data_IF_997736146953
#
_entry.id   IF_997736146953
#
_cell.length_a   1.000
_cell.length_b   1.000
_cell.length_c   1.000
_cell.angle_alpha   90.00
_cell.angle_beta   90.00
_cell.angle_gamma   90.00
#
_symmetry.space_group_name_H-M   'P 1'
#
loop_
_entity.id
_entity.type
_entity.pdbx_description
1 polymer ?
#
# COMPACT_ATOMS: atom_id res chain seq x y z
N UNK A 1 -3.69 -2.14 -23.69
CA UNK A 1 -4.04 -3.11 -22.38
C UNK A 1 -2.88 -2.63 -22.27
N UNK A 2 -3.38 -2.58 -20.22
CA UNK A 2 -2.42 -2.21 -19.20
C UNK A 2 -3.14 -3.19 -18.08
N UNK A 3 -2.06 -4.15 -17.56
CA UNK A 3 -1.67 -5.44 -17.03
C UNK A 3 -1.37 -4.92 -15.68
N UNK A 4 -1.95 -4.73 -14.88
CA UNK A 4 -2.00 -3.78 -12.99
C UNK A 4 -0.81 -5.04 -12.80
N UNK A 5 0.18 -4.11 -12.13
CA UNK A 5 1.41 -4.36 -11.69
C UNK A 5 1.26 -4.03 -10.24
N UNK A 6 1.87 -5.46 -9.40
CA UNK A 6 1.80 -5.39 -8.05
C UNK A 6 3.27 -5.76 -7.05
N UNK A 7 3.98 -4.06 -6.47
CA UNK A 7 5.08 -4.51 -5.90
C UNK A 7 4.89 -5.50 -4.88
N UNK A 8 6.13 -5.99 -4.55
CA UNK A 8 6.48 -7.17 -3.68
C UNK A 8 7.74 -6.93 -3.41
N UNK A 9 8.62 -7.12 -1.65
CA UNK A 9 9.08 -7.07 -0.94
C UNK A 9 9.11 -6.30 0.26
N UNK A 10 10.26 -5.58 0.87
CA UNK A 10 10.18 -5.03 2.00
C UNK A 10 9.53 -3.63 1.96
N UNK A 11 8.10 -3.99 1.87
CA UNK A 11 6.98 -3.45 1.73
C UNK A 11 6.76 -2.86 3.12
N UNK A 12 6.56 -1.38 3.24
CA UNK A 12 6.01 -0.65 5.47
C UNK A 12 5.04 -0.01 4.80
N UNK A 13 4.12 0.46 6.07
CA UNK A 13 3.05 1.64 5.52
C UNK A 13 3.62 2.60 5.53
N UNK A 14 5.39 2.88 5.75
CA UNK A 14 5.88 4.43 5.59
C UNK A 14 6.61 5.02 4.38
N UNK A 15 6.40 3.34 3.30
CA UNK A 15 6.79 3.35 2.05
C UNK A 15 6.13 3.46 0.89
N UNK A 16 4.71 2.96 1.43
CA UNK A 16 3.33 2.14 0.47
C UNK A 16 3.41 3.79 -0.47
N UNK A 17 3.35 4.59 0.18
CA UNK A 17 3.10 5.71 -1.03
C UNK A 17 4.39 5.86 -2.39
N UNK A 18 5.43 5.51 -2.18
CA UNK A 18 6.62 6.06 -2.97
C UNK A 18 6.51 4.86 -4.02
N UNK A 19 6.32 3.48 -3.54
CA UNK A 19 6.23 2.08 -4.33
C UNK A 19 4.66 2.46 -5.10
N UNK A 20 3.51 3.45 -4.65
CA UNK A 20 2.53 3.32 -5.75
C UNK A 20 2.60 4.48 -6.65
N UNK A 21 3.73 5.50 -6.07
CA UNK A 21 4.19 6.95 -7.26
C UNK A 21 5.00 6.26 -8.18
N UNK A 22 5.62 4.77 -7.95
CA UNK A 22 6.23 4.18 -8.83
C UNK A 22 5.63 4.08 -10.06
N UNK A 23 4.14 4.06 -9.84
CA UNK A 23 3.00 2.84 -10.39
C UNK A 23 2.42 1.60 -10.16
N UNK A 24 2.86 1.05 -9.06
CA UNK A 24 2.10 -0.13 -8.95
C UNK A 24 0.48 -0.34 -8.27
N UNK A 25 -0.24 -0.95 -9.51
CA UNK A 25 -1.25 -1.02 -8.66
C UNK A 25 -1.61 -1.37 -7.25
N UNK A 26 -1.08 -2.17 -6.64
CA UNK A 26 -1.22 -2.32 -5.52
C UNK A 26 0.31 -3.22 -4.74
N UNK A 27 -0.08 -3.54 -3.74
CA UNK A 27 0.82 -4.25 -2.86
C UNK A 27 0.70 -5.77 -2.27
N UNK A 28 1.73 -6.79 -2.68
CA UNK A 28 2.03 -7.81 -1.43
C UNK A 28 2.65 -8.00 -0.55
N UNK A 29 2.36 -8.43 0.61
CA UNK A 29 2.94 -8.19 1.75
C UNK A 29 3.43 -9.84 2.45
N UNK A 30 3.61 -10.14 3.22
CA UNK A 30 4.15 -11.44 3.55
C UNK A 30 4.54 -11.18 5.52
N UNK A 31 6.18 -11.01 5.53
CA UNK A 31 6.54 -10.80 6.38
C UNK A 31 5.66 -9.45 7.97
N UNK A 32 5.74 -8.55 7.13
CA UNK A 32 4.80 -7.31 7.75
C UNK A 32 3.61 -7.56 8.41
N UNK A 33 2.98 -8.81 7.87
CA UNK A 33 1.36 -9.16 8.10
C UNK A 33 2.06 -10.44 9.13
N UNK A 34 2.04 -11.21 8.65
CA UNK A 34 2.23 -12.92 8.91
C UNK A 34 3.39 -12.83 10.29
N UNK A 35 4.25 -11.89 10.07
CA UNK A 35 5.21 -12.01 11.25
C UNK A 35 4.56 -10.89 12.77
N UNK A 36 3.79 -11.08 12.63
CA UNK A 36 3.36 -9.73 13.74
C UNK A 36 2.44 -10.12 14.77
N UNK A 37 2.51 -9.37 15.59
CA UNK A 37 1.86 -9.87 17.03
C UNK A 37 0.09 -9.70 16.50
N UNK A 38 -0.40 -8.73 16.34
CA UNK A 38 -1.64 -9.01 15.91
C UNK A 38 -1.95 -9.02 14.15
N UNK A 39 -1.96 -9.57 13.48
CA UNK A 39 -1.86 -9.82 11.53
C UNK A 39 -3.31 -9.24 11.44
N UNK A 40 -4.16 -8.98 11.96
CA UNK A 40 -5.42 -8.18 11.53
C UNK A 40 -4.84 -6.73 11.47
N UNK A 41 -4.54 -5.94 12.48
CA UNK A 41 -4.40 -4.95 13.06
C UNK A 41 -3.03 -4.48 11.98
N UNK A 42 -1.83 -5.42 11.54
CA UNK A 42 -1.32 -4.88 10.61
C UNK A 42 -1.60 -4.99 9.13
N UNK A 43 -2.66 -5.83 9.18
CA UNK A 43 -3.43 -5.53 8.02
C UNK A 43 -4.50 -4.54 7.80
N UNK A 44 -5.01 -4.04 8.29
CA UNK A 44 -5.56 -2.68 8.76
C UNK A 44 -4.56 -1.57 8.28
N UNK A 45 -3.46 -1.52 9.50
CA UNK A 45 -2.02 -0.20 8.88
C UNK A 45 -1.65 -0.06 7.48
N UNK A 46 -2.00 -1.00 6.97
CA UNK A 46 -1.40 -1.41 5.44
C UNK A 46 -2.62 -0.49 4.43
N UNK A 47 -3.73 -1.22 4.83
CA UNK A 47 -4.98 -1.08 4.59
C UNK A 47 -5.02 0.84 4.36
N UNK A 48 -5.17 1.28 5.44
CA UNK A 48 -5.46 2.98 5.90
C UNK A 48 -4.06 3.39 5.22
N UNK A 49 -3.23 2.93 5.51
CA UNK A 49 -1.89 4.34 4.75
C UNK A 49 -2.26 3.84 3.11
N UNK A 50 -2.62 3.06 2.52
CA UNK A 50 -2.59 3.08 0.71
C UNK A 50 -3.93 3.77 0.92
N UNK A 51 -5.32 3.87 1.36
CA UNK A 51 -6.24 4.81 1.36
C UNK A 51 -6.23 6.30 1.58
N UNK A 52 -5.11 6.70 2.29
CA UNK A 52 -4.94 8.60 2.19
C UNK A 52 -4.70 9.42 1.32
N UNK A 53 -4.85 8.48 0.00
CA UNK A 53 -4.98 9.10 -1.12
C UNK A 53 -6.30 9.61 -1.87
N UNK A 54 -6.96 9.32 -0.92
CA UNK A 54 -8.47 10.00 -1.15
C UNK A 54 -9.00 11.25 -1.30
N UNK A 55 -8.23 11.78 -0.23
CA UNK A 55 -8.93 13.13 -0.15
C UNK A 55 -8.29 14.23 -0.88
N UNK A 56 -6.97 14.35 -1.48
CA UNK A 56 -6.42 15.16 -1.63
C UNK A 56 -6.06 15.73 -3.31
N UNK A 57 -6.90 14.87 -3.93
CA UNK A 57 -6.25 14.54 -5.69
C UNK A 57 -7.79 15.58 -6.29
N UNK A 58 -8.48 15.93 -5.31
CA UNK A 58 -9.83 16.54 -5.91
C UNK A 58 -10.22 18.13 -6.00
N UNK A 59 -8.88 18.83 -6.28
CA UNK A 59 -8.80 20.00 -6.08
C UNK A 59 -7.59 20.54 -7.33
N UNK A 60 -7.70 19.55 -8.55
CA UNK A 60 -7.23 20.96 -9.45
C UNK A 60 -7.66 20.23 -10.99
N UNK A 61 -8.77 20.08 -11.37
CA UNK A 61 -9.16 20.70 -12.37
C UNK A 61 -10.38 21.36 -12.78
#
# INVERSE_FOLDING_TARGET
MSVPVYAIGGITPENLQDVQKAGASGVAIMSGVWSSENPRVASQTYEQYGKDRATHDASNV
#
